data_IF_329527480867
#
_entry.id   IF_329527480867
#
_cell.length_a   1.000
_cell.length_b   1.000
_cell.length_c   1.000
_cell.angle_alpha   90.00
_cell.angle_beta   90.00
_cell.angle_gamma   90.00
#
_symmetry.space_group_name_H-M   'P 1'
#
loop_
_entity.id
_entity.type
_entity.pdbx_description
1 polymer ?
#
# COMPACT_ATOMS: atom_id res chain seq x y z
N UNK A 1 38.16 -5.56 -1.03
CA UNK A 1 37.26 -6.82 -1.45
C UNK A 1 36.70 -5.85 -2.92
N UNK A 2 36.77 -6.33 -4.44
CA UNK A 2 36.66 -6.29 -5.28
C UNK A 2 34.79 -6.00 -5.77
N UNK A 3 34.08 -5.70 -6.27
CA UNK A 3 33.02 -5.95 -6.40
C UNK A 3 31.94 -6.78 -7.29
N UNK A 4 33.04 -7.41 -7.65
CA UNK A 4 32.72 -8.73 -8.62
C UNK A 4 32.86 -9.58 -7.09
N UNK A 5 33.62 -9.96 -6.10
CA UNK A 5 33.76 -10.88 -5.15
C UNK A 5 32.90 -10.79 -4.59
N UNK A 6 32.31 -9.50 -4.13
CA UNK A 6 31.14 -9.45 -3.34
C UNK A 6 29.80 -9.68 -3.92
N UNK A 7 29.01 -9.75 -5.13
CA UNK A 7 28.50 -9.95 -6.08
C UNK A 7 28.30 -11.87 -6.37
N UNK A 8 29.35 -12.37 -6.21
CA UNK A 8 29.59 -13.93 -6.31
C UNK A 8 28.80 -14.30 -5.34
N UNK A 9 29.59 -13.64 -3.56
CA UNK A 9 29.53 -14.22 -2.20
C UNK A 9 27.98 -14.16 -2.16
N UNK A 10 27.49 -13.21 -2.60
CA UNK A 10 26.12 -12.66 -2.14
C UNK A 10 24.96 -13.51 -3.36
N UNK A 11 25.33 -14.04 -4.33
CA UNK A 11 24.68 -15.34 -4.82
C UNK A 11 24.92 -16.22 -4.68
N UNK A 12 25.71 -16.91 -3.98
CA UNK A 12 26.18 -17.98 -3.62
C UNK A 12 25.44 -17.84 -2.09
N UNK A 13 25.36 -16.88 -1.53
CA UNK A 13 24.59 -16.87 -0.23
C UNK A 13 23.05 -17.29 -0.42
N UNK A 14 22.59 -16.63 -1.69
CA UNK A 14 21.50 -16.98 -1.62
C UNK A 14 20.85 -17.77 -2.84
N UNK A 15 22.00 -18.67 -3.19
CA UNK A 15 21.33 -19.73 -3.30
C UNK A 15 21.13 -20.48 -2.34
N UNK A 16 22.11 -20.74 -2.11
CA UNK A 16 22.23 -21.70 -0.34
C UNK A 16 20.92 -21.62 0.80
N UNK A 17 20.81 -20.24 0.67
CA UNK A 17 19.36 -19.74 1.42
C UNK A 17 18.47 -20.01 0.87
N UNK A 18 18.27 -20.23 -0.80
CA UNK A 18 16.76 -20.51 -1.80
C UNK A 18 16.74 -21.61 -1.08
N UNK A 19 18.13 -23.02 -1.41
CA UNK A 19 17.85 -24.14 -1.13
C UNK A 19 17.32 -25.06 -0.03
N UNK A 20 17.92 -24.14 1.05
CA UNK A 20 17.23 -24.39 2.42
C UNK A 20 15.76 -23.62 2.91
N UNK A 21 15.65 -23.02 2.38
CA UNK A 21 13.89 -22.59 2.23
C UNK A 21 12.70 -23.81 1.12
N UNK A 22 13.81 -23.70 -0.09
CA UNK A 22 12.49 -24.82 -0.59
C UNK A 22 12.67 -26.75 0.58
N UNK A 23 13.86 -26.62 0.64
CA UNK A 23 13.58 -28.06 1.65
C UNK A 23 13.00 -27.82 2.90
N UNK A 24 12.58 -26.66 3.57
CA UNK A 24 11.74 -26.56 4.25
C UNK A 24 10.33 -26.66 4.18
N UNK A 25 10.19 -25.38 2.72
CA UNK A 25 8.67 -25.63 2.11
C UNK A 25 7.91 -27.05 2.08
N UNK A 26 9.12 -28.10 1.96
CA UNK A 26 8.92 -29.50 1.58
C UNK A 26 7.62 -30.00 2.73
N UNK A 27 8.38 -29.46 4.44
CA UNK A 27 7.80 -30.15 5.68
C UNK A 27 6.36 -29.73 5.72
N UNK A 28 6.35 -27.97 5.11
CA UNK A 28 5.09 -27.80 5.04
C UNK A 28 3.82 -28.34 4.19
N UNK A 29 2.89 -28.52 5.21
CA UNK A 29 1.44 -28.95 4.31
C UNK A 29 0.39 -27.91 3.69
N UNK A 30 0.43 -26.62 4.29
CA UNK A 30 -0.55 -25.26 4.30
C UNK A 30 0.42 -24.31 4.00
N UNK A 31 0.25 -23.13 2.87
CA UNK A 31 0.94 -22.44 2.91
C UNK A 31 -0.38 -20.88 2.63
N UNK A 32 0.12 -20.02 3.26
CA UNK A 32 -0.63 -18.86 2.75
C UNK A 32 0.44 -17.19 1.95
N UNK A 33 0.05 -16.89 1.79
CA UNK A 33 1.17 -15.82 0.91
C UNK A 33 0.59 -14.70 0.67
N UNK A 34 1.36 -14.06 0.94
CA UNK A 34 1.29 -12.25 0.72
C UNK A 34 1.84 -11.89 -0.11
N UNK A 35 1.34 -10.99 -1.23
CA UNK A 35 1.99 -10.46 -2.12
C UNK A 35 1.77 -8.76 -2.45
N UNK A 36 2.86 -8.29 -2.51
CA UNK A 36 2.90 -6.75 -2.62
C UNK A 36 3.39 -6.24 -4.01
N UNK A 37 2.84 -5.45 -4.58
CA UNK A 37 3.56 -4.59 -5.92
C UNK A 37 3.75 -3.12 -5.77
N UNK A 38 5.11 -2.82 -6.31
CA UNK A 38 5.16 -1.50 -5.78
C UNK A 38 6.06 -0.62 -6.67
N UNK A 39 5.99 0.75 -7.67
CA UNK A 39 7.14 1.34 -8.14
C UNK A 39 7.72 1.86 -7.46
N UNK A 40 8.59 1.64 -8.13
CA UNK A 40 10.27 2.74 -7.43
C UNK A 40 11.12 3.22 -8.35
N UNK A 41 11.52 4.76 -8.16
CA UNK A 41 12.06 5.15 -9.90
C UNK A 41 12.17 4.38 -10.98
N UNK A 42 10.77 4.45 -11.26
CA UNK A 42 10.37 3.98 -12.24
C UNK A 42 10.62 2.46 -12.95
N UNK A 43 10.98 1.41 -11.40
CA UNK A 43 10.93 -0.07 -11.86
C UNK A 43 9.94 -0.41 -10.65
N UNK A 44 8.92 -1.41 -11.23
CA UNK A 44 7.97 -2.04 -10.62
C UNK A 44 9.16 -3.42 -9.83
N UNK A 45 8.61 -3.71 -8.70
CA UNK A 45 8.55 -5.12 -8.11
C UNK A 45 7.47 -5.64 -7.56
N UNK A 46 7.83 -6.66 -7.76
CA UNK A 46 7.46 -7.84 -7.11
C UNK A 46 7.17 -8.76 -5.59
N UNK A 47 6.73 -8.60 -4.83
CA UNK A 47 7.26 -9.15 -3.49
C UNK A 47 6.66 -10.62 -3.19
N UNK A 48 6.97 -11.45 -2.64
CA UNK A 48 6.17 -12.88 -2.22
C UNK A 48 6.62 -13.01 -1.24
N UNK A 49 5.79 -12.79 -0.15
CA UNK A 49 6.10 -13.76 1.45
C UNK A 49 5.45 -14.55 1.69
N UNK A 50 5.71 -16.22 2.11
CA UNK A 50 5.09 -17.07 2.78
C UNK A 50 5.01 -17.12 4.05
N UNK A 51 3.83 -17.71 4.35
CA UNK A 51 3.47 -17.56 6.33
C UNK A 51 2.90 -19.22 6.36
N UNK A 52 3.23 -19.48 7.28
CA UNK A 52 2.47 -21.02 7.73
C UNK A 52 2.77 -20.93 9.29
N UNK A 53 1.67 -22.08 9.79
CA UNK A 53 2.02 -22.67 11.32
C UNK A 53 3.10 -23.16 11.77
N UNK A 54 4.22 -23.32 12.44
CA UNK A 54 4.53 -24.48 13.02
C UNK A 54 3.86 -25.39 13.97
N UNK A 55 4.94 -26.42 14.38
CA UNK A 55 4.02 -27.41 15.47
C UNK A 55 4.02 -26.96 17.12
N UNK A 56 4.46 -25.51 16.79
CA UNK A 56 4.27 -25.03 18.18
C UNK A 56 3.25 -23.86 18.14
N UNK A 57 2.59 -23.97 17.70
CA UNK A 57 1.57 -22.94 17.16
C UNK A 57 2.14 -21.21 16.78
N UNK A 58 3.26 -20.89 16.55
CA UNK A 58 3.82 -19.89 16.15
C UNK A 58 3.65 -20.03 14.70
N UNK A 59 3.38 -18.51 14.57
CA UNK A 59 3.39 -17.92 12.79
C UNK A 59 4.67 -17.69 12.63
N UNK A 60 5.04 -18.38 11.50
CA UNK A 60 6.51 -18.36 10.41
C UNK A 60 6.60 -17.74 9.55
N UNK A 61 7.38 -16.83 9.06
CA UNK A 61 7.07 -16.14 7.73
C UNK A 61 8.40 -15.74 7.37
N UNK A 62 8.29 -15.91 5.96
CA UNK A 62 9.88 -15.82 5.04
C UNK A 62 9.69 -15.18 3.33
N UNK A 63 10.38 -14.51 3.18
CA UNK A 63 10.37 -13.57 1.92
C UNK A 63 10.65 -14.63 1.03
N UNK A 64 10.09 -15.43 -0.24
CA UNK A 64 9.84 -15.89 -1.08
C UNK A 64 10.80 -15.31 -2.04
N UNK A 65 10.18 -13.75 -2.45
CA UNK A 65 11.02 -13.22 -3.87
C UNK A 65 10.75 -11.84 -3.57
N UNK A 66 11.69 -10.71 -4.13
CA UNK A 66 11.59 -9.57 -4.72
C UNK A 66 12.24 -9.45 -6.05
N UNK A 67 11.30 -9.77 -7.09
CA UNK A 67 11.42 -9.47 -8.35
C UNK A 67 11.41 -8.23 -8.42
N UNK A 68 12.18 -8.02 -9.61
CA UNK A 68 11.40 -6.70 -10.69
C UNK A 68 10.82 -7.19 -11.73
N UNK A 69 9.80 -6.30 -11.27
CA UNK A 69 8.69 -6.42 -12.84
C UNK A 69 9.19 -5.56 -14.08
N UNK A 70 9.48 -5.94 -15.25
CA UNK A 70 9.90 -5.15 -16.44
C UNK A 70 8.79 -5.08 -17.33
N UNK A 71 8.41 -3.75 -17.71
CA UNK A 71 7.42 -3.89 -18.49
C UNK A 71 6.27 -2.88 -17.85
N UNK A 72 5.11 -3.25 -18.35
CA UNK A 72 3.73 -2.85 -17.80
C UNK A 72 3.14 -3.91 -16.76
N UNK A 73 2.75 -3.69 -16.01
CA UNK A 73 2.33 -4.49 -15.05
C UNK A 73 1.12 -5.19 -15.06
N UNK A 74 0.80 -5.78 -16.08
CA UNK A 74 -0.52 -6.51 -16.68
C UNK A 74 -0.95 -7.49 -15.57
N UNK A 75 -2.18 -7.67 -15.61
CA UNK A 75 -2.65 -9.25 -14.53
C UNK A 75 -1.94 -10.28 -14.84
N UNK A 76 -2.14 -10.25 -16.49
CA UNK A 76 -1.32 -11.61 -16.77
C UNK A 76 0.23 -11.88 -16.31
N UNK A 77 0.86 -10.32 -16.54
CA UNK A 77 2.50 -10.71 -15.68
C UNK A 77 2.33 -10.72 -14.39
N UNK A 78 1.60 -10.09 -13.46
CA UNK A 78 1.37 -10.76 -12.36
C UNK A 78 1.25 -11.68 -12.12
N UNK A 79 0.27 -12.59 -13.32
CA UNK A 79 -0.18 -13.87 -12.72
C UNK A 79 1.00 -15.16 -13.12
N UNK A 80 1.96 -14.52 -14.05
CA UNK A 80 2.62 -15.37 -14.28
C UNK A 80 4.03 -15.52 -13.26
N UNK A 81 4.31 -14.41 -13.02
CA UNK A 81 5.33 -14.11 -12.32
C UNK A 81 4.63 -14.37 -10.66
N UNK A 82 3.62 -14.69 -10.38
CA UNK A 82 3.22 -15.80 -8.93
C UNK A 82 3.38 -16.85 -9.65
N UNK A 83 2.69 -17.34 -10.14
CA UNK A 83 3.37 -18.73 -10.81
C UNK A 83 4.36 -19.64 -11.17
N UNK A 84 5.70 -18.42 -11.42
CA UNK A 84 7.09 -18.88 -11.63
C UNK A 84 7.49 -18.96 -10.49
N UNK A 85 7.13 -18.20 -9.17
CA UNK A 85 8.06 -17.84 -7.91
C UNK A 85 7.17 -19.27 -6.98
N UNK A 86 6.04 -19.97 -7.47
CA UNK A 86 5.01 -20.82 -6.44
C UNK A 86 6.06 -22.11 -7.12
N UNK A 87 6.18 -21.93 -8.48
CA UNK A 87 6.75 -23.34 -8.95
C UNK A 87 8.16 -23.34 -8.08
N UNK A 88 8.98 -22.43 -8.59
CA UNK A 88 10.21 -22.65 -8.36
C UNK A 88 10.53 -22.60 -6.85
N UNK A 89 9.76 -23.04 -5.73
CA UNK A 89 9.65 -23.11 -4.41
C UNK A 89 8.87 -24.51 -3.89
N UNK A 90 8.48 -25.18 -5.49
CA UNK A 90 7.44 -26.48 -4.86
C UNK A 90 6.20 -26.55 -4.14
N UNK A 91 5.81 -25.09 -4.24
CA UNK A 91 4.45 -24.75 -2.77
C UNK A 91 3.71 -24.45 -3.63
N UNK A 92 3.05 -24.61 -4.98
CA UNK A 92 1.94 -24.43 -5.65
C UNK A 92 0.63 -25.03 -5.16
N UNK A 93 0.86 -26.42 -5.08
CA UNK A 93 -0.31 -27.34 -4.65
C UNK A 93 -0.85 -26.72 -2.94
N UNK A 94 0.42 -26.38 -2.46
CA UNK A 94 0.22 -26.05 -0.90
C UNK A 94 -0.23 -24.67 -0.32
N UNK A 95 -0.45 -23.74 -1.32
CA UNK A 95 -1.17 -22.61 -1.05
C UNK A 95 -2.31 -22.74 -0.92
N UNK A 96 -2.41 -22.60 0.04
CA UNK A 96 -3.94 -21.87 0.44
C UNK A 96 -4.79 -21.09 -0.09
N UNK A 97 -4.18 -19.94 -0.20
CA UNK A 97 -4.69 -18.16 -0.15
C UNK A 97 -3.38 -17.51 -0.39
N UNK A 98 -3.86 -16.60 -1.06
CA UNK A 98 -2.60 -15.58 -1.52
C UNK A 98 -3.63 -14.03 -1.31
N UNK A 99 -2.81 -13.73 -0.46
CA UNK A 99 -3.55 -12.14 0.09
C UNK A 99 -2.56 -10.85 -0.42
N UNK A 100 -3.50 -10.28 -1.46
CA UNK A 100 -2.93 -9.03 -1.96
C UNK A 100 -3.72 -8.09 -1.53
N UNK A 101 -3.52 -6.68 -2.17
CA UNK A 101 -4.64 -5.34 -2.45
C UNK A 101 -5.46 -5.57 -3.24
N UNK A 102 -5.87 -4.33 -3.14
CA UNK A 102 -7.12 -4.25 -4.31
C UNK A 102 -6.53 -3.85 -5.14
N UNK A 103 -5.98 -4.07 -5.71
CA UNK A 103 -5.47 -3.10 -6.72
C UNK A 103 -5.67 -3.85 -8.02
N UNK A 104 -6.33 -2.96 -9.08
CA UNK A 104 -7.09 -3.51 -10.27
C UNK A 104 -6.47 -4.67 -10.96
N UNK A 105 -5.05 -4.71 -11.05
CA UNK A 105 -4.66 -6.20 -11.90
C UNK A 105 -4.15 -7.29 -10.78
N UNK A 106 -4.54 -6.81 -9.79
CA UNK A 106 -4.31 -8.20 -8.99
C UNK A 106 -5.93 -8.95 -9.16
N UNK A 107 -7.20 -7.46 -8.84
CA UNK A 107 -8.21 -8.20 -8.85
C UNK A 107 -8.35 -8.61 -10.71
N UNK A 108 -8.01 -8.07 -11.41
CA UNK A 108 -8.07 -9.08 -12.44
C UNK A 108 -7.07 -10.25 -12.42
N UNK A 109 -6.35 -10.50 -12.08
CA UNK A 109 -5.18 -11.62 -12.09
C UNK A 109 -6.06 -12.67 -11.62
N UNK A 110 -6.41 -12.52 -10.08
CA UNK A 110 -7.38 -13.52 -9.50
C UNK A 110 -8.52 -13.82 -9.96
N UNK A 111 -9.78 -13.00 -10.79
CA UNK A 111 -10.82 -12.82 -11.47
C UNK A 111 -10.62 -14.06 -12.14
N UNK A 112 -9.12 -13.50 -13.16
CA UNK A 112 -9.01 -14.74 -14.45
C UNK A 112 -8.54 -15.42 -14.57
N UNK A 113 -7.47 -15.88 -13.25
CA UNK A 113 -6.59 -17.62 -13.29
C UNK A 113 -7.07 -18.37 -11.55
N UNK A 114 -7.87 -17.86 -10.98
CA UNK A 114 -7.85 -18.87 -9.54
C UNK A 114 -9.24 -19.73 -10.01
N UNK A 115 -8.67 -20.60 -9.29
CA UNK A 115 -9.21 -21.77 -8.84
C UNK A 115 -10.67 -21.88 -8.66
N UNK A 116 -11.94 -22.24 -9.47
CA UNK A 116 -12.90 -21.86 -9.20
C UNK A 116 -13.53 -23.05 -8.23
N UNK A 117 -13.95 -22.95 -7.63
CA UNK A 117 -14.67 -23.19 -6.04
C UNK A 117 -15.87 -23.59 -6.38
N UNK A 118 -16.57 -25.36 -6.13
CA UNK A 118 -17.94 -25.35 -6.54
C UNK A 118 -18.95 -24.69 -5.59
N UNK A 119 -18.48 -23.47 -4.50
CA UNK A 119 -19.16 -22.92 -4.10
C UNK A 119 -19.43 -21.40 -3.08
N UNK A 120 -18.88 -20.99 -4.65
CA UNK A 120 -19.44 -19.40 -4.29
C UNK A 120 -20.37 -18.92 -5.11
N UNK A 121 -21.43 -19.19 -4.56
CA UNK A 121 -23.04 -18.41 -5.06
C UNK A 121 -23.08 -17.30 -3.87
N UNK A 122 -21.54 -16.36 -4.22
CA UNK A 122 -22.09 -14.78 -3.57
C UNK A 122 -21.45 -14.04 -4.88
N UNK A 123 -23.14 -14.05 -5.05
CA UNK A 123 -22.90 -12.53 -6.49
C UNK A 123 -22.11 -11.40 -5.33
N UNK A 124 -21.27 -10.83 -5.58
CA UNK A 124 -20.41 -9.53 -5.45
C UNK A 124 -21.58 -8.34 -6.22
N UNK A 125 -22.10 -8.01 -5.08
CA UNK A 125 -23.57 -7.01 -6.05
C UNK A 125 -22.09 -5.45 -6.40
N UNK A 126 -22.12 -5.40 -7.73
CA UNK A 126 -21.17 -4.57 -8.01
C UNK A 126 -22.14 -2.87 -7.65
N UNK A 127 -21.33 -2.49 -6.34
CA UNK A 127 -22.06 -0.89 -5.76
C UNK A 127 -21.28 -0.01 -6.79
N UNK A 128 -21.65 0.26 -7.98
CA UNK A 128 -20.97 1.54 -8.89
C UNK A 128 -21.45 2.69 -8.47
N UNK A 129 -20.74 3.86 -7.47
CA UNK A 129 -21.33 5.29 -7.18
C UNK A 129 -19.68 5.30 -7.52
N UNK A 130 -19.06 5.65 -8.82
CA UNK A 130 -18.20 6.92 -9.22
C UNK A 130 -18.72 8.18 -9.54
N UNK A 131 -18.13 8.92 -8.77
CA UNK A 131 -18.70 10.37 -8.62
C UNK A 131 -16.48 10.75 -9.28
N UNK A 132 -17.03 10.60 -10.49
CA UNK A 132 -15.36 12.03 -10.96
C UNK A 132 -15.99 13.24 -10.94
N UNK A 133 -14.72 13.75 -9.95
CA UNK A 133 -14.17 15.12 -10.12
C UNK A 133 -12.99 15.14 -10.22
N UNK A 134 -12.14 14.57 -11.29
CA UNK A 134 -10.93 15.35 -12.04
C UNK A 134 -10.78 14.78 -13.11
N UNK A 135 -10.94 15.45 -14.09
CA UNK A 135 -10.48 15.22 -15.75
C UNK A 135 -9.23 14.76 -15.57
N UNK A 136 -9.37 13.60 -16.25
CA UNK A 136 -8.33 13.09 -17.53
C UNK A 136 -9.53 12.10 -18.08
N UNK A 137 -9.99 12.17 -19.23
CA UNK A 137 -10.69 11.00 -19.95
C UNK A 137 -9.54 9.73 -19.89
N UNK A 138 -9.82 8.42 -19.25
CA UNK A 138 -8.94 7.51 -19.42
C UNK A 138 -10.66 6.94 -19.32
N UNK A 139 -11.18 6.32 -20.30
CA UNK A 139 -12.35 5.48 -20.95
C UNK A 139 -12.04 4.02 -20.58
N UNK A 140 -12.43 3.79 -19.01
CA UNK A 140 -12.29 2.71 -18.89
C UNK A 140 -13.39 1.60 -19.83
N UNK A 141 -12.63 0.72 -20.94
CA UNK A 141 -13.48 -0.25 -21.54
C UNK A 141 -14.44 -1.23 -20.42
N UNK A 142 -15.11 -1.55 -20.44
CA UNK A 142 -15.83 -2.42 -19.72
C UNK A 142 -15.42 -3.73 -20.70
N UNK A 143 -14.75 -4.10 -20.66
CA UNK A 143 -14.62 -5.78 -21.31
C UNK A 143 -15.10 -6.91 -20.95
N UNK A 144 -16.00 -7.31 -21.48
CA UNK A 144 -17.05 -8.40 -21.05
C UNK A 144 -16.20 -10.03 -20.74
N UNK A 145 -16.21 -10.33 -19.23
CA UNK A 145 -15.53 -11.50 -19.01
C UNK A 145 -15.40 -12.33 -20.06
N UNK A 146 -17.02 -12.79 -21.11
CA UNK A 146 -17.00 -13.70 -21.45
C UNK A 146 -16.00 -14.00 -22.70
N UNK A 147 -15.55 -12.74 -23.33
CA UNK A 147 -14.94 -12.00 -24.44
C UNK A 147 -13.40 -12.85 -24.07
N UNK A 148 -13.15 -12.11 -22.83
CA UNK A 148 -11.85 -12.61 -22.52
C UNK A 148 -11.82 -13.91 -22.38
N UNK A 149 -12.81 -14.93 -21.68
CA UNK A 149 -12.39 -16.58 -21.77
C UNK A 149 -12.35 -16.96 -22.68
N UNK A 150 -12.90 -16.67 -24.13
CA UNK A 150 -12.71 -16.78 -25.35
C UNK A 150 -11.32 -16.67 -25.73
N UNK A 151 -10.17 -16.16 -25.31
CA UNK A 151 -9.04 -15.61 -25.52
C UNK A 151 -7.77 -16.80 -24.83
N UNK A 152 -8.32 -17.92 -25.40
CA UNK A 152 -6.82 -19.31 -24.80
C UNK A 152 -5.48 -18.79 -25.31
N UNK A 153 -5.17 -17.98 -24.16
CA UNK A 153 -3.54 -17.34 -23.89
C UNK A 153 -3.06 -18.43 -23.44
N UNK A 154 -2.75 -19.76 -23.66
CA UNK A 154 -1.80 -21.07 -23.48
C UNK A 154 -1.23 -20.44 -22.44
N UNK A 155 -1.84 -20.24 -21.10
CA UNK A 155 -1.33 -20.49 -20.22
C UNK A 155 -2.04 -21.29 -18.99
N UNK A 156 -1.50 -22.83 -18.95
CA UNK A 156 -1.89 -23.87 -18.33
C UNK A 156 -1.30 -23.62 -16.89
N UNK A 157 -1.88 -22.57 -16.54
CA UNK A 157 -1.74 -22.74 -14.79
C UNK A 157 -2.37 -22.21 -14.37
N UNK A 158 -2.58 -22.25 -12.82
CA UNK A 158 -3.58 -21.02 -11.99
C UNK A 158 -3.28 -20.80 -11.04
N UNK A 159 -3.60 -19.99 -10.63
CA UNK A 159 -3.78 -19.13 -9.17
C UNK A 159 -4.21 -19.50 -8.11
N UNK A 160 -3.90 -20.33 -6.90
CA UNK A 160 -4.57 -19.93 -5.60
C UNK A 160 -5.90 -19.09 -5.14
N UNK A 161 -6.56 -19.46 -4.50
CA UNK A 161 -8.08 -18.49 -4.19
C UNK A 161 -7.32 -17.21 -3.26
N UNK A 162 -7.71 -16.15 -3.50
CA UNK A 162 -7.34 -15.11 -3.68
C UNK A 162 -8.30 -14.43 -1.74
N UNK A 163 -7.44 -13.67 -1.74
CA UNK A 163 -7.87 -12.17 0.10
C UNK A 163 -7.48 -11.31 -0.91
N UNK A 164 -8.21 -10.55 -0.17
CA UNK A 164 -8.31 -8.97 0.15
C UNK A 164 -7.80 -8.80 1.07
N UNK A 165 -6.50 -7.58 1.07
CA UNK A 165 -5.52 -7.28 2.30
C UNK A 165 -7.08 -6.58 3.51
N UNK A 166 -6.64 -6.80 4.23
CA UNK A 166 -7.70 -5.92 5.50
C UNK A 166 -7.40 -4.52 5.60
N UNK A 167 -6.33 -4.44 5.61
CA UNK A 167 -5.53 -2.86 5.74
C UNK A 167 -6.14 -2.25 4.52
N UNK A 168 -5.99 -2.52 3.10
CA UNK A 168 -6.28 -1.65 2.32
C UNK A 168 -7.87 -1.75 2.03
N UNK A 169 -8.75 -2.63 2.36
CA UNK A 169 -10.70 -3.04 2.71
C UNK A 169 -10.51 -1.59 3.74
N UNK A 170 -9.71 -1.32 4.75
CA UNK A 170 -10.44 -0.56 5.76
C UNK A 170 -10.04 0.97 5.38
N UNK A 171 -9.09 0.95 4.49
CA UNK A 171 -8.33 2.43 4.01
C UNK A 171 -9.38 2.51 3.08
N UNK A 172 -10.01 2.13 1.96
CA UNK A 172 -10.93 2.21 1.31
C UNK A 172 -12.46 2.36 1.88
N UNK A 173 -12.81 1.91 3.06
CA UNK A 173 -13.99 2.16 3.45
C UNK A 173 -14.06 3.57 4.51
N UNK A 174 -12.81 3.93 4.79
CA UNK A 174 -12.58 5.14 5.52
C UNK A 174 -12.50 6.08 4.84
N UNK A 175 -11.58 6.23 3.47
CA UNK A 175 -11.34 7.19 2.62
C UNK A 175 -12.91 7.08 1.55
N UNK A 176 -13.77 6.39 1.43
CA UNK A 176 -14.96 6.38 0.64
C UNK A 176 -15.90 7.37 2.03
N UNK A 177 -15.54 6.97 3.25
CA UNK A 177 -16.50 7.92 3.97
C UNK A 177 -16.01 9.45 4.44
N UNK A 178 -14.90 9.23 4.77
CA UNK A 178 -14.14 11.00 4.83
C UNK A 178 -14.83 11.86 3.45
N UNK A 179 -14.71 10.86 2.29
CA UNK A 179 -15.51 11.84 0.98
C UNK A 179 -16.66 11.79 1.05
N UNK A 180 -17.49 10.75 1.55
CA UNK A 180 -18.94 11.71 1.83
C UNK A 180 -19.30 12.44 2.53
N UNK A 181 -18.39 12.68 3.83
CA UNK A 181 -18.60 13.64 4.72
C UNK A 181 -18.07 15.51 3.73
N UNK A 182 -17.42 15.14 2.75
CA UNK A 182 -17.51 16.48 1.93
C UNK A 182 -18.49 17.15 1.10
N UNK A 183 -19.63 16.31 1.60
CA UNK A 183 -21.37 16.99 0.82
C UNK A 183 -21.47 17.80 1.96
N UNK A 184 -20.90 17.71 2.85
CA UNK A 184 -21.29 19.19 3.79
C UNK A 184 -20.62 19.97 3.63
N UNK A 185 -21.03 21.11 3.06
CA UNK A 185 -20.00 22.67 3.01
C UNK A 185 -19.40 23.27 3.52
N UNK A 186 -19.56 23.14 4.60
CA UNK A 186 -18.92 23.74 6.25
C UNK A 186 -17.60 22.68 6.38
N UNK A 187 -18.30 21.72 6.61
CA UNK A 187 -17.17 21.09 6.61
C UNK A 187 -15.82 20.51 5.40
N UNK A 188 -17.11 20.91 4.37
CA UNK A 188 -16.13 21.06 2.59
C UNK A 188 -14.92 22.34 3.21
N UNK A 189 -15.29 23.39 3.41
CA UNK A 189 -14.88 24.71 3.37
C UNK A 189 -13.46 24.22 4.48
N UNK A 190 -14.09 23.88 5.73
CA UNK A 190 -12.46 23.44 6.95
C UNK A 190 -11.50 23.08 6.54
N UNK A 191 -12.07 21.56 5.76
CA UNK A 191 -10.97 20.20 5.05
C UNK A 191 -10.23 21.02 3.64
N UNK A 192 -11.08 21.90 2.91
CA UNK A 192 -9.90 22.19 2.04
C UNK A 192 -8.89 23.72 2.42
N UNK A 193 -9.36 24.62 3.69
CA UNK A 193 -8.14 25.46 4.15
C UNK A 193 -7.33 24.97 4.95
N UNK A 194 -7.61 24.25 5.83
CA UNK A 194 -6.65 23.00 6.68
C UNK A 194 -5.91 22.61 5.55
N UNK A 195 -5.88 22.04 4.79
CA UNK A 195 -5.25 20.57 4.21
C UNK A 195 -4.79 21.36 3.38
N UNK A 196 -5.13 22.94 2.45
CA UNK A 196 -4.28 23.49 1.58
C UNK A 196 -3.01 24.39 2.23
N UNK A 197 -3.12 24.42 3.30
CA UNK A 197 -2.08 24.85 4.18
C UNK A 197 -1.19 24.11 4.92
N UNK A 198 -1.44 22.99 5.02
CA UNK A 198 -1.05 22.04 5.40
C UNK A 198 0.09 21.22 3.89
N UNK A 199 -0.64 21.57 2.78
CA UNK A 199 -0.10 20.70 2.16
C UNK A 199 1.06 22.04 1.58
N UNK A 200 1.14 23.28 1.57
CA UNK A 200 1.70 24.38 1.08
C UNK A 200 3.09 23.98 2.07
N UNK A 201 3.32 23.99 3.51
CA UNK A 201 3.96 23.75 4.55
C UNK A 201 4.74 22.16 4.30
N UNK A 202 4.60 21.10 3.61
CA UNK A 202 5.18 19.51 3.54
C UNK A 202 5.30 20.08 2.11
N UNK A 203 4.52 20.36 1.19
CA UNK A 203 5.55 20.61 -0.07
C UNK A 203 6.42 21.33 -0.34
N UNK A 204 6.44 22.73 0.72
CA UNK A 204 7.82 23.64 0.76
C UNK A 204 8.97 22.98 1.25
N UNK A 205 8.57 22.17 2.60
CA UNK A 205 9.88 21.48 3.21
C UNK A 205 10.61 20.42 2.02
N UNK A 206 9.69 19.40 1.21
CA UNK A 206 9.74 18.75 0.50
C UNK A 206 10.34 18.72 -1.05
N UNK A 207 10.72 20.11 -0.96
CA UNK A 207 11.11 20.90 -2.54
C UNK A 207 12.41 21.50 -2.19
N UNK A 208 12.75 21.78 -0.89
CA UNK A 208 13.25 22.74 -0.20
C UNK A 208 14.14 21.95 0.63
N UNK A 209 15.49 21.85 0.16
CA UNK A 209 16.13 20.98 1.72
C UNK A 209 16.61 22.41 2.82
N UNK A 210 16.98 23.60 2.62
CA UNK A 210 17.05 25.01 3.55
C UNK A 210 15.56 25.13 4.52
N UNK A 211 14.20 24.79 3.75
CA UNK A 211 13.16 25.06 4.35
C UNK A 211 13.39 23.48 5.46
N UNK A 212 13.26 21.95 5.19
CA UNK A 212 13.48 21.22 5.98
C UNK A 212 14.24 21.49 6.89
N UNK A 213 15.92 21.84 6.81
CA UNK A 213 16.75 22.13 7.80
C UNK A 213 16.15 23.66 8.99
N UNK A 214 15.38 24.29 8.51
CA UNK A 214 14.97 25.51 8.59
C UNK A 214 14.08 25.07 10.00
N UNK A 215 12.82 24.06 9.40
CA UNK A 215 11.95 23.21 10.53
C UNK A 215 12.64 22.76 11.45
N UNK A 216 13.76 21.28 11.05
CA UNK A 216 14.45 20.93 11.80
C UNK A 216 14.97 21.56 13.21
N UNK A 217 15.70 23.19 12.39
CA UNK A 217 16.48 23.55 13.65
C UNK A 217 15.11 24.29 14.82
N UNK A 218 14.05 24.86 14.16
CA UNK A 218 13.25 25.33 15.09
C UNK A 218 12.35 24.18 16.00
N UNK A 219 11.83 23.47 15.12
CA UNK A 219 11.33 22.18 15.77
C UNK A 219 11.84 21.04 16.16
N UNK A 220 13.18 21.09 16.31
CA UNK A 220 14.08 19.44 16.39
C UNK A 220 13.63 18.00 15.81
N UNK A 221 12.63 18.88 14.82
CA UNK A 221 11.66 17.39 14.28
C UNK A 221 11.22 17.91 12.77
N UNK A 222 11.52 17.24 11.61
CA UNK A 222 10.82 17.43 9.92
C UNK A 222 9.63 17.14 9.99
N UNK A 223 9.13 17.71 9.08
CA UNK A 223 7.51 17.66 8.71
C UNK A 223 7.92 16.34 8.22
N UNK A 224 6.58 15.08 8.01
CA UNK A 224 6.50 14.35 7.48
C UNK A 224 5.74 14.72 5.63
N UNK A 225 5.92 14.57 4.65
CA UNK A 225 5.22 14.16 3.33
C UNK A 225 4.36 13.53 3.50
N UNK A 226 2.93 13.53 3.40
CA UNK A 226 2.01 12.73 3.03
C UNK A 226 2.10 11.46 1.36
N UNK A 227 2.47 10.66 1.38
CA UNK A 227 2.58 9.66 -0.16
C UNK A 227 1.14 9.19 0.17
N UNK A 228 0.67 9.01 -0.81
CA UNK A 228 -0.83 8.49 -1.51
C UNK A 228 -0.65 7.64 -1.70
N UNK A 229 0.67 6.69 -1.75
CA UNK A 229 0.84 5.17 -1.82
C UNK A 229 1.01 4.29 -0.22
N UNK A 230 1.02 5.18 0.44
CA UNK A 230 1.11 4.65 2.31
C UNK A 230 -0.28 5.63 2.65
N UNK A 231 -1.26 4.59 3.39
CA UNK A 231 -2.58 4.82 3.41
C UNK A 231 -2.33 5.63 4.58
N UNK A 232 -1.52 5.62 5.80
CA UNK A 232 -1.67 6.00 7.27
C UNK A 232 -0.31 7.55 7.13
N UNK A 233 -0.10 7.90 5.78
CA UNK A 233 1.10 8.89 5.89
C UNK A 233 0.33 10.38 5.89
N UNK A 234 -0.77 10.57 5.83
CA UNK A 234 -1.33 11.60 5.96
C UNK A 234 -1.59 12.14 7.64
N UNK A 235 -2.02 10.93 7.98
CA UNK A 235 -2.38 10.64 9.66
C UNK A 235 -1.37 11.41 10.42
N UNK A 236 0.01 10.72 9.85
CA UNK A 236 1.19 10.74 10.66
C UNK A 236 1.75 12.09 10.65
N UNK A 237 1.18 12.50 9.00
CA UNK A 237 1.75 14.07 8.76
C UNK A 237 1.18 15.25 10.16
N UNK A 238 -0.36 15.12 9.71
CA UNK A 238 -1.10 15.95 10.84
C UNK A 238 -0.69 15.66 12.47
N UNK A 239 -0.58 14.26 13.05
CA UNK A 239 -0.02 13.72 14.13
C UNK A 239 1.31 14.81 14.06
N UNK A 240 2.31 14.61 13.07
CA UNK A 240 3.67 15.07 13.29
C UNK A 240 3.19 16.87 13.61
N UNK A 241 2.00 17.37 12.69
CA UNK A 241 2.05 18.95 12.79
C UNK A 241 1.56 19.46 14.14
N UNK A 242 0.58 18.15 14.60
CA UNK A 242 0.07 18.61 15.92
C UNK A 242 0.95 18.73 16.91
N UNK A 243 1.60 17.11 16.93
CA UNK A 243 2.86 17.31 18.04
C UNK A 243 3.55 18.80 17.95
N UNK A 244 4.43 19.23 16.99
CA UNK A 244 5.08 20.08 17.02
C UNK A 244 4.66 21.47 17.73
N UNK A 245 3.43 21.63 17.31
CA UNK A 245 2.61 23.11 17.92
C UNK A 245 2.05 23.17 18.61
N UNK A 246 2.24 21.51 19.90
CA UNK A 246 2.03 21.40 21.42
C UNK A 246 3.47 21.37 21.89
N UNK A 247 4.36 20.98 21.27
CA UNK A 247 5.68 21.05 22.23
C UNK A 247 6.50 22.10 21.72
N UNK A 248 6.38 22.93 20.84
CA UNK A 248 6.76 24.18 20.31
C UNK A 248 6.05 25.40 20.50
N UNK A 249 5.13 25.14 20.63
CA UNK A 249 3.93 26.12 20.69
C UNK A 249 3.68 26.77 19.34
N UNK A 250 2.54 27.32 19.25
CA UNK A 250 1.87 28.39 18.09
C UNK A 250 2.82 29.24 17.14
N UNK A 251 3.60 29.70 18.03
CA UNK A 251 4.24 30.81 17.78
C UNK A 251 5.48 30.66 16.57
N UNK A 252 6.42 28.87 17.16
CA UNK A 252 7.24 28.80 16.45
C UNK A 252 6.64 28.17 14.91
N UNK A 253 5.57 27.77 15.43
CA UNK A 253 4.16 27.27 13.48
C UNK A 253 4.50 28.73 12.17
N UNK A 254 3.97 30.13 13.16
CA UNK A 254 3.47 31.54 12.86
C UNK A 254 5.03 31.74 12.02
N UNK A 255 6.10 31.53 12.81
CA UNK A 255 7.26 31.88 12.25
C UNK A 255 7.53 31.24 10.35
N UNK A 256 7.62 29.93 10.62
CA UNK A 256 7.71 29.39 9.83
C UNK A 256 7.17 29.80 8.81
N UNK A 257 5.32 29.84 9.16
CA UNK A 257 4.85 29.98 7.77
C UNK A 257 4.83 31.74 7.50
N UNK A 258 5.36 32.66 8.27
CA UNK A 258 6.06 33.74 7.73
C UNK A 258 6.85 33.63 6.81
N UNK A 259 8.10 32.91 7.39
CA UNK A 259 8.76 32.68 6.37
C UNK A 259 9.26 31.30 4.53
N UNK A 260 8.44 30.74 5.08
CA UNK A 260 7.52 29.77 4.33
C UNK A 260 6.27 30.83 3.13
N UNK A 261 5.93 32.08 3.47
CA UNK A 261 4.95 32.56 3.13
C UNK A 261 3.61 31.87 2.60
N UNK A 262 3.63 30.83 3.87
CA UNK A 262 2.06 30.39 3.74
C UNK A 262 1.27 30.99 5.22
N UNK A 263 0.16 30.98 4.67
CA UNK A 263 -1.11 31.75 5.46
C UNK A 263 -1.02 30.94 7.02
N UNK A 264 -1.17 31.32 8.28
CA UNK A 264 -1.80 30.80 9.61
C UNK A 264 -3.06 30.15 9.65
N UNK A 265 -2.63 28.72 10.43
CA UNK A 265 -3.93 28.44 10.60
C UNK A 265 -5.08 29.13 11.78
N UNK A 266 -5.90 29.24 11.66
CA UNK A 266 -6.89 29.64 12.45
C UNK A 266 -7.34 28.51 13.25
N UNK A 267 -7.89 29.16 14.72
CA UNK A 267 -8.76 28.30 15.47
C UNK A 267 -9.45 27.27 15.13
N UNK A 268 -10.43 27.26 13.89
CA UNK A 268 -11.45 26.29 13.60
C UNK A 268 -10.27 24.95 12.80
N UNK A 269 -9.37 25.59 11.95
CA UNK A 269 -8.58 24.55 11.37
C UNK A 269 -7.71 23.84 12.46
N UNK A 270 -7.73 24.53 12.99
CA UNK A 270 -6.26 23.76 14.69
C UNK A 270 -7.34 22.87 15.25
N UNK A 271 -8.52 23.28 15.38
CA UNK A 271 -9.62 22.13 16.27
C UNK A 271 -9.35 20.93 15.21
N UNK A 272 -9.87 21.59 13.66
CA UNK A 272 -10.20 20.39 12.88
C UNK A 272 -9.36 19.22 12.37
N UNK A 273 -7.97 20.17 12.55
CA UNK A 273 -6.81 19.28 12.62
C UNK A 273 -6.71 18.06 13.92
N UNK A 274 -7.14 18.28 15.08
CA UNK A 274 -6.89 18.05 16.12
C UNK A 274 -8.00 16.73 16.03
N UNK A 275 -9.96 17.49 16.02
CA UNK A 275 -10.41 16.01 15.61
C UNK A 275 -10.12 14.92 14.62
N UNK A 276 -9.88 15.72 13.69
CA UNK A 276 -8.94 14.44 12.28
C UNK A 276 -7.91 13.32 12.62
N UNK A 277 -7.33 13.80 13.93
CA UNK A 277 -6.27 12.98 14.25
C UNK A 277 -7.14 11.83 15.03
N UNK A 278 -7.95 12.46 16.46
CA UNK A 278 -8.82 11.73 16.87
C UNK A 278 -8.90 10.95 16.33
N UNK A 279 -10.40 10.96 15.00
CA UNK A 279 -10.95 9.85 14.46
C UNK A 279 -10.16 9.04 13.43
N UNK A 280 -8.37 9.59 13.11
CA UNK A 280 -7.48 8.73 12.05
C UNK A 280 -7.21 7.57 13.68
N UNK A 281 -6.75 7.70 14.42
CA UNK A 281 -6.09 7.07 15.04
C UNK A 281 -6.78 5.09 15.58
N UNK A 282 -7.74 5.49 16.04
CA UNK A 282 -8.41 3.81 15.89
C UNK A 282 -7.61 3.28 14.68
N UNK A 283 -8.31 3.66 13.62
CA UNK A 283 -8.17 3.33 11.97
C UNK A 283 -6.27 3.38 11.86
N UNK A 284 -5.71 3.95 12.26
CA UNK A 284 -4.16 4.02 12.24
C UNK A 284 -3.97 2.74 13.12
N UNK A 285 -3.96 2.22 14.21
CA UNK A 285 -3.61 1.31 14.96
C UNK A 285 -4.27 0.65 14.82
N UNK A 286 -5.26 0.15 14.25
CA UNK A 286 -6.20 -1.01 14.09
C UNK A 286 -5.17 -1.57 12.26
N UNK A 287 -4.54 -0.89 11.65
CA UNK A 287 -3.68 -1.55 10.57
C UNK A 287 -2.75 -1.44 10.60
N UNK A 288 -1.81 -1.16 11.44
CA UNK A 288 -0.62 -0.76 12.20
C UNK A 288 -0.66 -2.72 12.74
N UNK A 289 -1.91 -2.92 13.43
CA UNK A 289 -1.95 -4.54 13.89
C UNK A 289 -1.68 -5.38 12.54
N UNK A 290 -2.41 -4.79 11.99
CA UNK A 290 -2.77 -5.86 10.70
C UNK A 290 -1.97 -5.91 10.03
N UNK A 291 -0.85 -4.82 9.84
CA UNK A 291 0.25 -5.09 9.03
C UNK A 291 1.34 -5.81 9.94
N UNK A 292 1.08 -5.82 11.03
CA UNK A 292 2.55 -6.66 11.94
C UNK A 292 2.35 -8.06 11.49
N UNK A 293 3.15 -8.57 10.68
CA UNK A 293 3.78 -10.05 10.80
C UNK A 293 4.17 -10.71 12.06
#
# INVERSE_FOLDING_TARGET
MTCMKLRAMTIEAATKMKKALTDKMREVAHIATTTDCWTVRRRGFIGVTAHWINEDLNRCSVALACRQLKGSHTFDQIAAALNDIHTEYDIREKIVRTTTDSGSNFIKAFKVYAEESESASESEEQDDHTDEESGDDVEVENVDVADLLSQDDGMEFQLPRHQRCACHLINRIVMADALKARWNDTYKKVYRSAFSKCHALWNKCGRSTLAAETVEDACSLQLLRPNTTRWNSLFLAVERLLRILKDKGEVTIRNLCNDFKVSMFNPAELAFLGEYAIVMTPVAQATNILQAE
#
